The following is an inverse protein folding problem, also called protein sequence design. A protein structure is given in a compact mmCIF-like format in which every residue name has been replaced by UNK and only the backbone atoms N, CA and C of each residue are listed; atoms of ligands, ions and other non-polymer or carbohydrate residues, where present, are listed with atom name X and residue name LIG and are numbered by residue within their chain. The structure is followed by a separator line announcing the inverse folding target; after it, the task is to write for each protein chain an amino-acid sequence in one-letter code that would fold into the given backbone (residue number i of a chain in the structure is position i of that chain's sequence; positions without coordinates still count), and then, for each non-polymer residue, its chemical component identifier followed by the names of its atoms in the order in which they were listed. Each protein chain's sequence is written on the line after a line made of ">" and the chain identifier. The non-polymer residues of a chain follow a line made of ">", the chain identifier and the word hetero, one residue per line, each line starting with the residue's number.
data_IF_870945601570
#
_entry.id   IF_870945601570
#
_cell.length_a   1.000
_cell.length_b   1.000
_cell.length_c   1.000
_cell.angle_alpha   90.00
_cell.angle_beta   90.00
_cell.angle_gamma   90.00
#
_symmetry.space_group_name_H-M   'P 1'
#
loop_
_entity.id
_entity.type
_entity.pdbx_description
1 polymer ?
#
# COMPACT_ATOMS: atom_id res chain seq x y z
N UNK A 1 39.23 -2.39 19.09
CA UNK A 1 38.80 -0.94 19.16
C UNK A 1 38.45 -0.05 18.14
N UNK A 2 37.02 0.60 17.65
CA UNK A 2 36.65 1.26 16.46
C UNK A 2 37.20 1.17 15.27
N UNK A 3 36.04 0.44 14.91
CA UNK A 3 34.95 1.03 14.09
C UNK A 3 35.40 1.71 12.48
N UNK A 4 35.46 1.10 11.93
CA UNK A 4 36.04 1.94 10.53
C UNK A 4 34.61 2.36 9.80
N UNK A 5 34.28 3.43 10.07
CA UNK A 5 33.19 4.51 9.10
C UNK A 5 33.79 4.48 7.94
N UNK A 6 33.46 3.20 7.25
CA UNK A 6 32.97 3.52 5.82
C UNK A 6 32.47 5.27 5.82
N UNK A 7 33.19 5.54 4.86
CA UNK A 7 33.49 7.08 4.65
C UNK A 7 32.18 7.10 3.65
N UNK A 8 30.77 7.17 4.02
CA UNK A 8 29.56 7.24 2.86
C UNK A 8 30.07 9.01 2.45
N UNK A 9 30.79 8.96 0.99
CA UNK A 9 30.77 10.31 0.25
C UNK A 9 29.01 10.79 0.65
N UNK A 10 29.41 12.15 1.03
CA UNK A 10 28.06 12.90 1.15
C UNK A 10 26.86 13.27 0.48
N UNK A 11 27.64 13.19 -0.90
CA UNK A 11 26.92 13.37 -2.30
C UNK A 11 26.15 11.94 -2.07
N UNK A 12 26.86 10.52 -1.64
CA UNK A 12 25.94 9.17 -1.88
C UNK A 12 24.82 9.55 -0.75
N UNK A 13 25.17 9.91 0.23
CA UNK A 13 24.38 10.08 1.35
C UNK A 13 22.73 10.87 0.97
N UNK A 14 22.67 12.02 0.14
CA UNK A 14 21.91 12.74 -0.47
C UNK A 14 21.25 11.66 -1.64
N UNK A 15 21.84 11.27 -2.47
CA UNK A 15 21.55 10.24 -3.42
C UNK A 15 20.52 8.96 -2.97
N UNK A 16 21.33 8.85 -1.39
CA UNK A 16 20.06 7.11 -0.88
C UNK A 16 19.18 8.38 -0.18
N UNK A 17 18.81 9.07 0.11
CA UNK A 17 17.65 9.75 0.75
C UNK A 17 16.83 9.84 -0.26
N UNK A 18 17.02 10.78 -1.53
CA UNK A 18 16.41 11.43 -2.11
C UNK A 18 15.94 9.84 -3.16
N UNK A 19 16.45 8.81 -3.29
CA UNK A 19 15.87 7.59 -3.29
C UNK A 19 14.95 6.74 -2.56
N UNK A 20 15.18 6.93 -1.39
CA UNK A 20 14.02 6.58 -0.58
C UNK A 20 12.85 7.26 -0.44
N UNK A 21 13.05 8.47 -1.18
CA UNK A 21 12.08 9.61 -1.47
C UNK A 21 11.03 8.98 -2.06
N UNK A 22 11.22 8.43 -3.74
CA UNK A 22 11.02 8.12 -4.40
C UNK A 22 10.52 6.93 -4.42
N UNK A 23 11.42 5.73 -4.01
CA UNK A 23 10.54 4.36 -3.66
C UNK A 23 9.39 4.07 -2.58
N UNK A 24 9.30 5.21 -1.26
CA UNK A 24 8.09 5.26 -0.85
C UNK A 24 6.91 6.14 -1.52
N UNK A 25 7.52 7.26 -2.15
CA UNK A 25 6.03 8.19 -2.91
C UNK A 25 5.69 6.94 -3.92
N UNK A 26 6.47 5.86 -4.76
CA UNK A 26 5.86 4.86 -5.59
C UNK A 26 5.24 3.90 -5.12
N UNK A 27 5.39 3.42 -3.64
CA UNK A 27 4.54 2.43 -2.86
C UNK A 27 2.92 2.84 -2.53
N UNK A 28 3.26 4.68 -2.20
CA UNK A 28 1.87 5.17 -1.55
C UNK A 28 1.30 5.40 -2.85
N UNK A 29 1.78 5.77 -3.93
CA UNK A 29 0.81 5.82 -5.27
C UNK A 29 0.05 4.46 -5.72
N UNK A 30 0.86 3.58 -5.34
CA UNK A 30 0.18 2.23 -5.96
C UNK A 30 -0.95 1.45 -5.07
N UNK A 31 -0.46 2.06 -3.59
CA UNK A 31 -1.54 1.48 -2.64
C UNK A 31 -2.50 2.36 -2.20
N UNK A 32 -2.54 3.52 -3.36
CA UNK A 32 -3.73 4.27 -3.02
C UNK A 32 -4.25 4.35 -4.45
N UNK A 33 -3.56 3.58 -5.16
CA UNK A 33 -4.57 3.31 -7.07
C UNK A 33 -6.19 2.77 -6.46
N UNK A 34 -7.26 3.58 -6.83
CA UNK A 34 -8.07 2.85 -7.22
C UNK A 34 -8.88 2.64 -8.34
N UNK A 35 -9.00 1.20 -8.68
CA UNK A 35 -10.22 1.35 -9.98
C UNK A 35 -11.71 1.85 -9.38
N UNK A 36 -12.49 2.69 -9.71
CA UNK A 36 -13.53 3.02 -9.38
C UNK A 36 -14.37 2.26 -9.93
N UNK A 37 -15.28 1.52 -9.81
CA UNK A 37 -16.70 0.39 -10.73
C UNK A 37 -17.97 1.26 -10.11
N UNK A 38 -18.06 1.86 -10.67
CA UNK A 38 -20.00 2.74 -10.55
C UNK A 38 -21.12 1.45 -10.62
N UNK A 39 -21.87 1.66 -9.56
CA UNK A 39 -23.14 1.18 -9.03
C UNK A 39 -23.91 1.97 -9.38
N UNK A 40 -25.28 2.02 -9.57
CA UNK A 40 -26.44 2.63 -9.50
C UNK A 40 -27.27 1.53 -8.74
N UNK A 41 -28.16 2.50 -7.76
CA UNK A 41 -29.33 1.92 -6.98
C UNK A 41 -30.45 2.14 -7.51
N UNK A 42 -31.39 1.09 -7.79
CA UNK A 42 -32.28 1.13 -8.53
C UNK A 42 -33.49 2.40 -7.67
N UNK A 43 -33.88 3.22 -8.33
CA UNK A 43 -34.95 4.01 -7.57
C UNK A 43 -36.44 3.24 -7.12
N UNK A 44 -36.71 4.00 -6.46
CA UNK A 44 -37.63 3.46 -5.41
C UNK A 44 -38.96 4.92 -6.25
N UNK A 45 -39.66 4.86 -7.01
CA UNK A 45 -40.86 6.49 -6.78
C UNK A 45 -42.06 5.75 -5.87
N UNK A 46 -42.19 6.26 -4.98
CA UNK A 46 -43.07 6.58 -3.98
C UNK A 46 -44.16 7.38 -4.49
N UNK A 47 -45.48 7.53 -4.70
CA UNK A 47 -46.42 8.53 -5.50
C UNK A 47 -45.92 8.95 -6.21
N UNK A 48 -45.79 10.42 -6.17
CA UNK A 48 -45.34 11.57 -7.48
C UNK A 48 -43.93 12.20 -6.94
N UNK A 49 -42.83 11.52 -6.38
CA UNK A 49 -42.23 11.88 -5.90
C UNK A 49 -41.12 10.54 -6.02
N UNK A 50 -39.93 10.89 -6.85
CA UNK A 50 -38.62 10.22 -7.06
C UNK A 50 -37.70 10.23 -6.21
N UNK A 51 -37.31 8.96 -5.24
CA UNK A 51 -36.33 8.87 -4.58
C UNK A 51 -35.56 8.38 -4.76
N UNK A 52 -34.13 8.34 -4.59
CA UNK A 52 -32.76 7.16 -4.77
C UNK A 52 -32.23 8.02 -6.72
N UNK A 53 -31.67 6.71 -6.75
CA UNK A 53 -31.45 6.69 -7.88
C UNK A 53 -29.72 7.46 -7.68
N UNK A 54 -29.14 7.66 -7.06
CA UNK A 54 -27.74 8.19 -6.80
C UNK A 54 -26.46 7.02 -7.50
N UNK A 55 -25.59 7.69 -8.15
CA UNK A 55 -24.61 7.34 -8.69
C UNK A 55 -24.07 7.08 -7.70
N UNK A 56 -23.00 5.50 -7.24
CA UNK A 56 -22.08 5.61 -6.40
C UNK A 56 -21.05 5.21 -7.07
N UNK A 57 -20.16 4.63 -6.42
CA UNK A 57 -18.57 4.02 -6.98
C UNK A 57 -17.95 3.31 -5.89
N UNK A 58 -18.27 1.98 -6.41
CA UNK A 58 -17.51 0.83 -5.23
C UNK A 58 -16.08 0.83 -5.53
N UNK A 59 -14.91 1.27 -5.08
CA UNK A 59 -14.05 1.40 -5.08
C UNK A 59 -12.86 -0.24 -5.14
N UNK A 60 -12.28 -0.44 -6.15
CA UNK A 60 -11.57 -2.08 -6.11
C UNK A 60 -10.14 -0.88 -6.00
N UNK A 61 -9.28 -1.47 -4.94
CA UNK A 61 -8.09 -1.27 -4.92
C UNK A 61 -7.25 -1.90 -6.17
N UNK A 62 -6.00 -0.90 -6.45
CA UNK A 62 -4.97 -1.58 -7.24
C UNK A 62 -4.49 -2.86 -6.67
N UNK A 63 -4.03 -2.34 -5.08
CA UNK A 63 -3.40 -3.22 -4.31
C UNK A 63 -4.16 -4.21 -2.90
N UNK A 64 -5.29 -5.06 -3.65
CA UNK A 64 -5.99 -5.11 -2.70
C UNK A 64 -5.33 -5.94 -1.37
N UNK A 65 -4.43 -6.78 -1.73
CA UNK A 65 -3.35 -7.37 -0.82
C UNK A 65 -2.85 -6.69 0.30
N UNK A 66 -2.53 -5.32 -0.06
CA UNK A 66 -1.89 -4.57 0.81
C UNK A 66 -0.52 -4.97 0.77
N UNK A 67 0.22 -5.20 2.21
CA UNK A 67 1.73 -5.81 1.57
C UNK A 67 2.06 -6.94 2.24
N UNK A 68 1.07 -8.23 2.30
CA UNK A 68 1.12 -8.81 3.02
C UNK A 68 1.65 -10.44 2.26
N UNK A 69 1.29 -10.18 0.91
CA UNK A 69 2.38 -11.14 0.13
C UNK A 69 3.69 -10.98 0.03
N UNK A 70 4.35 -9.73 0.29
CA UNK A 70 5.69 -9.04 0.22
C UNK A 70 6.18 -10.08 1.49
N UNK A 71 5.54 -9.79 2.94
CA UNK A 71 5.53 -10.38 4.15
C UNK A 71 6.13 -11.87 4.39
N UNK A 72 5.04 -12.42 3.65
CA UNK A 72 4.66 -13.95 3.36
C UNK A 72 5.61 -14.44 2.43
N UNK A 73 5.59 -13.91 1.52
CA UNK A 73 7.88 -14.24 0.80
C UNK A 73 9.03 -13.89 1.47
N UNK A 74 8.93 -13.15 2.06
CA UNK A 74 10.01 -12.82 2.58
C UNK A 74 10.33 -13.89 3.79
N UNK A 75 9.51 -13.93 5.06
CA UNK A 75 9.15 -15.05 5.49
C UNK A 75 9.39 -16.33 4.93
N UNK A 76 8.29 -17.08 4.29
CA UNK A 76 8.61 -18.55 3.91
C UNK A 76 10.51 -18.38 2.96
N UNK A 77 11.00 -17.65 2.58
CA UNK A 77 12.32 -17.26 2.45
C UNK A 77 13.40 -17.54 3.59
N UNK A 78 13.08 -17.20 4.37
CA UNK A 78 13.94 -17.16 5.65
C UNK A 78 13.84 -18.00 6.32
N UNK A 79 12.44 -18.68 6.47
CA UNK A 79 12.56 -20.28 7.23
C UNK A 79 13.09 -21.39 6.48
N UNK A 80 13.37 -22.00 5.51
CA UNK A 80 14.66 -22.82 4.89
C UNK A 80 15.69 -22.43 5.39
N UNK A 81 16.20 -20.85 5.15
CA UNK A 81 17.50 -20.78 5.05
C UNK A 81 17.81 -21.00 6.50
N UNK A 82 17.71 -20.30 7.72
CA UNK A 82 17.69 -20.21 9.10
C UNK A 82 17.63 -21.80 9.48
N UNK A 83 17.05 -22.98 8.74
CA UNK A 83 17.30 -24.29 9.41
C UNK A 83 17.81 -24.88 9.01
N UNK A 84 18.37 -24.57 7.56
CA UNK A 84 19.83 -25.20 6.68
C UNK A 84 21.04 -24.86 7.74
N UNK A 85 20.62 -23.55 8.04
CA UNK A 85 21.98 -22.60 8.44
C UNK A 85 22.21 -23.24 9.89
N UNK A 86 21.43 -23.74 10.72
CA UNK A 86 21.31 -24.58 12.33
C UNK A 86 21.57 -25.75 12.05
N UNK A 87 20.73 -26.45 11.15
CA UNK A 87 20.80 -28.31 11.11
C UNK A 87 22.51 -28.53 10.55
N UNK A 88 23.27 -27.93 9.20
CA UNK A 88 23.95 -28.19 8.80
C UNK A 88 24.92 -27.12 8.52
N UNK A 89 25.49 -26.89 9.37
CA UNK A 89 26.90 -25.84 9.52
C UNK A 89 28.38 -26.10 8.88
N UNK A 90 28.02 -26.89 9.31
CA UNK A 90 29.56 -27.45 7.89
C UNK A 90 29.64 -27.91 6.98
N UNK A 91 28.46 -28.36 6.03
CA UNK A 91 28.06 -28.55 4.79
C UNK A 91 28.48 -27.96 3.65
N UNK A 92 29.13 -28.11 2.92
CA UNK A 92 29.71 -27.02 1.39
C UNK A 92 28.26 -26.87 0.27
N UNK A 93 27.50 -27.96 0.69
CA UNK A 93 26.19 -28.27 0.01
C UNK A 93 24.89 -27.07 0.58
N UNK A 94 24.92 -27.06 1.86
CA UNK A 94 24.44 -26.08 2.37
C UNK A 94 24.55 -24.50 2.39
N UNK A 95 25.45 -24.29 2.58
CA UNK A 95 25.96 -23.11 2.63
C UNK A 95 25.96 -22.43 0.98
N UNK A 96 26.11 -23.03 -0.05
CA UNK A 96 25.99 -23.13 -1.36
C UNK A 96 24.36 -22.73 -1.71
N UNK A 97 23.82 -23.52 -1.03
CA UNK A 97 22.14 -23.30 -0.93
C UNK A 97 21.47 -22.33 -0.32
N UNK A 98 22.15 -22.23 0.98
CA UNK A 98 22.05 -20.92 1.44
C UNK A 98 22.11 -19.54 0.94
N UNK A 99 23.46 -19.42 -0.03
CA UNK A 99 23.61 -18.26 -0.18
C UNK A 99 23.08 -18.12 -1.99
N UNK A 100 23.03 -19.11 -2.43
CA UNK A 100 22.00 -18.78 -3.86
C UNK A 100 20.45 -18.21 -3.35
N UNK A 101 20.26 -18.77 -2.28
CA UNK A 101 18.98 -18.17 -1.77
C UNK A 101 18.80 -16.51 -1.01
N UNK A 102 19.96 -15.96 -0.52
CA UNK A 102 20.59 -15.07 -0.35
C UNK A 102 21.04 -14.06 -0.84
N UNK A 103 21.14 -14.42 -2.06
CA UNK A 103 21.84 -13.34 -2.58
C UNK A 103 22.68 -14.32 -4.06
N UNK A 104 21.78 -13.52 -5.34
CA UNK A 104 21.85 -13.54 -6.56
C UNK A 104 20.88 -13.84 -7.09
N UNK A 105 20.88 -14.05 -8.68
CA UNK A 105 20.06 -13.54 -9.55
C UNK A 105 18.43 -14.17 -9.17
N UNK A 106 18.76 -16.07 -8.92
CA UNK A 106 18.00 -17.12 -8.50
C UNK A 106 17.76 -16.65 -7.18
N UNK A 107 17.99 -15.78 -6.23
CA UNK A 107 16.91 -15.21 -5.31
C UNK A 107 16.06 -14.17 -5.63
N UNK A 108 16.34 -13.17 -6.38
CA UNK A 108 15.18 -12.50 -7.34
C UNK A 108 14.03 -13.04 -8.23
N UNK A 109 14.68 -13.93 -8.74
CA UNK A 109 13.31 -14.62 -9.28
C UNK A 109 12.50 -15.68 -8.48
N UNK A 110 12.79 -16.57 -7.69
CA UNK A 110 12.28 -16.77 -6.52
C UNK A 110 11.36 -15.83 -5.69
N UNK A 111 12.01 -14.72 -5.35
CA UNK A 111 11.43 -13.59 -4.45
C UNK A 111 10.10 -13.51 -5.04
N UNK A 112 10.37 -13.06 -6.76
CA UNK A 112 9.46 -12.26 -7.41
C UNK A 112 8.02 -13.36 -7.36
N UNK A 113 8.77 -14.64 -7.61
CA UNK A 113 7.29 -16.10 -8.21
C UNK A 113 6.82 -16.27 -6.83
N UNK A 114 7.33 -15.90 -5.39
CA UNK A 114 6.43 -16.37 -4.46
C UNK A 114 5.67 -15.01 -3.91
N UNK A 115 6.05 -13.16 -4.59
CA UNK A 115 5.57 -12.32 -4.16
C UNK A 115 4.34 -12.59 -5.66
N UNK A 116 4.19 -12.68 -6.64
CA UNK A 116 3.22 -13.52 -7.95
C UNK A 116 2.30 -14.45 -6.97
N UNK A 117 2.77 -15.71 -6.13
CA UNK A 117 1.70 -17.05 -5.84
C UNK A 117 1.26 -16.14 -4.71
N UNK A 118 1.89 -15.13 -3.87
CA UNK A 118 0.82 -14.84 -2.93
C UNK A 118 0.04 -14.10 -2.85
N UNK A 119 0.02 -12.84 -3.98
CA UNK A 119 -0.82 -11.98 -4.25
C UNK A 119 -1.83 -12.44 -4.71
N UNK A 120 -1.91 -13.50 -5.94
CA UNK A 120 -2.81 -14.14 -6.10
C UNK A 120 -3.72 -15.54 -5.49
N UNK A 121 -3.14 -15.17 -4.01
CA UNK A 121 -3.68 -16.64 -3.60
C UNK A 121 -4.07 -15.91 -2.18
N UNK A 122 -3.68 -14.73 -1.52
CA UNK A 122 -4.42 -13.46 -1.06
C UNK A 122 -5.45 -13.03 -1.89
N UNK A 123 -6.20 -12.87 -2.69
CA UNK A 123 -6.81 -12.10 -3.70
C UNK A 123 -7.57 -13.76 -3.73
N UNK A 124 -7.41 -14.35 -4.28
CA UNK A 124 -8.52 -15.33 -4.47
C UNK A 124 -9.13 -15.93 -2.98
N UNK A 125 -8.63 -15.98 -1.74
CA UNK A 125 -9.16 -16.06 -0.63
C UNK A 125 -9.96 -15.51 0.04
N UNK A 126 -9.63 -13.98 -0.10
CA UNK A 126 -10.09 -12.81 0.45
C UNK A 126 -11.13 -12.44 -0.66
N UNK A 127 -10.82 -12.31 -1.95
CA UNK A 127 -11.87 -11.41 -2.46
C UNK A 127 -13.13 -12.59 -3.00
N UNK A 128 -14.07 -12.50 -2.56
CA UNK A 128 -15.12 -13.20 -2.49
C UNK A 128 -16.51 -12.60 -3.73
N UNK A 129 -16.36 -12.39 -4.86
CA UNK A 129 -17.32 -11.76 -5.84
C UNK A 129 -18.58 -12.08 -5.75
N UNK A 130 -18.73 -14.16 -5.69
CA UNK A 130 -19.98 -14.25 -5.50
C UNK A 130 -20.69 -13.33 -4.66
N UNK A 131 -20.60 -13.37 -3.75
CA UNK A 131 -21.04 -12.71 -2.18
C UNK A 131 -21.22 -11.01 -1.98
N UNK A 132 -20.48 -9.98 -2.80
CA UNK A 132 -20.62 -9.14 -3.28
C UNK A 132 -21.42 -8.68 -4.14
N UNK A 133 -21.52 -10.01 -5.41
CA UNK A 133 -22.37 -9.48 -6.28
C UNK A 133 -24.11 -10.00 -5.71
N UNK A 134 -24.13 -10.73 -4.64
CA UNK A 134 -25.52 -11.05 -4.00
C UNK A 134 -25.77 -9.84 -2.89
N UNK A 135 -25.09 -9.35 -2.18
CA UNK A 135 -25.23 -8.11 -1.54
C UNK A 135 -25.23 -6.93 -2.24
N UNK A 136 -24.75 -6.85 -3.56
CA UNK A 136 -25.19 -5.83 -4.26
C UNK A 136 -26.59 -5.76 -5.05
N UNK A 137 -26.83 -7.06 -5.31
CA UNK A 137 -28.28 -7.39 -5.91
C UNK A 137 -29.38 -7.12 -4.60
N UNK A 138 -29.08 -7.71 -3.63
CA UNK A 138 -30.20 -7.70 -2.33
C UNK A 138 -30.21 -5.85 -1.85
N UNK A 139 -29.31 -5.08 -1.98
CA UNK A 139 -29.54 -4.00 -1.39
C UNK A 139 -29.85 -3.12 -3.19
N UNK A 140 -30.62 -3.45 -3.58
CA UNK A 140 -31.00 -2.83 -5.17
C UNK A 140 -30.38 -2.56 -5.94
N UNK A 141 -28.35 -2.46 -5.56
CA UNK A 141 -27.80 -1.73 -6.36
C UNK A 141 -27.36 -2.90 -8.01
N UNK A 142 -27.07 -2.36 -8.97
CA UNK A 142 -26.27 -3.16 -10.06
C UNK A 142 -24.99 -2.41 -10.72
N UNK A 143 -24.62 -2.93 -11.46
CA UNK A 143 -23.27 -2.04 -12.37
C UNK A 143 -24.00 -2.05 -13.72
N UNK A 144 -24.20 -0.86 -14.39
CA UNK A 144 -24.75 -0.38 -15.78
C UNK A 144 -23.70 -1.51 -16.95
N UNK A 145 -24.99 -2.41 -17.57
CA UNK A 145 -24.31 -3.14 -18.57
C UNK A 145 -24.11 -4.33 -18.36
N UNK A 146 -24.05 -4.64 -16.95
CA UNK A 146 -23.58 -6.35 -16.62
C UNK A 146 -24.95 -6.99 -15.84
N UNK A 147 -25.48 -7.75 -16.38
CA UNK A 147 -26.70 -8.49 -15.40
C UNK A 147 -26.49 -9.33 -14.30
N UNK A 148 -27.38 -8.55 -12.79
CA UNK A 148 -27.00 -8.85 -11.23
C UNK A 148 -26.96 -10.52 -11.70
N UNK A 149 -26.37 -10.65 -10.46
CA UNK A 149 -25.76 -12.09 -9.89
C UNK A 149 -24.84 -12.65 -10.38
N UNK A 150 -25.22 -13.75 -10.95
CA UNK A 150 -23.43 -14.54 -11.55
C UNK A 150 -22.65 -13.70 -12.39
N UNK A 151 -22.84 -13.09 -13.58
CA UNK A 151 -22.25 -12.34 -14.50
C UNK A 151 -21.61 -10.82 -14.13
N UNK A 152 -21.86 -10.56 -13.02
CA UNK A 152 -21.23 -9.26 -12.13
C UNK A 152 -20.26 -9.67 -11.20
N UNK A 153 -20.29 -11.39 -10.47
CA UNK A 153 -19.40 -12.13 -9.64
C UNK A 153 -18.43 -12.28 -10.72
N UNK A 154 -18.55 -12.65 -12.46
CA UNK A 154 -17.24 -12.89 -13.32
C UNK A 154 -17.07 -11.81 -13.82
N UNK A 155 -17.75 -10.81 -13.91
CA UNK A 155 -17.12 -9.02 -14.17
C UNK A 155 -16.14 -8.79 -13.33
N UNK A 156 -16.50 -8.82 -11.64
CA UNK A 156 -15.58 -8.59 -10.56
C UNK A 156 -14.17 -9.17 -10.52
N UNK A 157 -14.46 -10.81 -11.04
CA UNK A 157 -13.11 -11.72 -10.77
C UNK A 157 -12.34 -11.07 -11.73
N UNK A 158 -13.05 -11.77 -12.96
CA UNK A 158 -11.93 -10.61 -13.62
C UNK A 158 -11.35 -9.59 -13.94
N UNK A 159 -11.92 -8.43 -13.46
CA UNK A 159 -11.35 -7.22 -13.20
C UNK A 159 -10.27 -7.38 -11.98
N UNK A 160 -10.45 -8.20 -11.26
CA UNK A 160 -9.49 -8.19 -9.86
C UNK A 160 -8.65 -9.17 -9.99
N UNK A 161 -8.37 -10.26 -11.14
CA UNK A 161 -7.61 -10.69 -11.55
C UNK A 161 -5.98 -10.18 -11.96
N UNK A 162 -6.72 -9.01 -13.15
CA UNK A 162 -5.68 -7.80 -14.21
C UNK A 162 -5.47 -6.77 -12.88
N UNK A 163 -6.31 -6.66 -12.24
CA UNK A 163 -5.72 -5.64 -11.27
C UNK A 163 -4.39 -6.34 -10.36
N UNK A 164 -4.83 -7.29 -10.14
CA UNK A 164 -3.60 -8.36 -9.33
C UNK A 164 -2.44 -8.50 -10.11
N UNK A 165 -2.53 -8.50 -11.26
CA UNK A 165 -1.53 -8.80 -11.76
C UNK A 165 -0.47 -7.52 -11.96
N UNK A 166 -1.11 -6.12 -12.49
CA UNK A 166 -0.44 -4.85 -12.30
C UNK A 166 0.13 -4.80 -10.62
N UNK A 167 -0.57 -5.04 -9.92
CA UNK A 167 -0.37 -4.59 -8.40
C UNK A 167 1.01 -5.57 -8.08
N UNK A 168 0.90 -6.69 -8.23
CA UNK A 168 2.26 -7.93 -8.14
C UNK A 168 3.31 -7.48 -9.24
N UNK A 169 3.36 -6.94 -10.49
CA UNK A 169 4.37 -6.26 -11.18
C UNK A 169 5.17 -5.37 -10.39
N UNK A 170 4.11 -4.18 -9.92
CA UNK A 170 4.73 -3.27 -9.16
C UNK A 170 5.09 -3.90 -7.95
N UNK A 171 4.82 -4.59 -7.05
CA UNK A 171 5.31 -4.71 -5.24
C UNK A 171 6.80 -5.68 -5.89
N UNK A 172 6.69 -6.69 -6.95
CA UNK A 172 7.80 -7.22 -7.16
C UNK A 172 9.08 -6.43 -7.60
N UNK A 173 8.53 -5.13 -8.34
CA UNK A 173 9.54 -4.07 -8.93
C UNK A 173 9.97 -3.52 -7.95
N UNK A 174 9.19 -2.60 -6.62
CA UNK A 174 9.85 -2.01 -5.69
C UNK A 174 10.47 -2.95 -4.97
N UNK A 175 9.63 -4.28 -4.33
CA UNK A 175 11.23 -5.11 -3.73
C UNK A 175 12.28 -5.66 -3.98
N UNK A 176 12.88 -6.13 -5.52
CA UNK A 176 13.77 -6.15 -6.15
C UNK A 176 14.33 -4.61 -6.25
N UNK A 177 14.23 -3.73 -6.30
CA UNK A 177 14.70 -2.28 -6.30
C UNK A 177 16.23 -1.96 -5.37
N UNK A 178 15.70 -2.03 -4.46
CA UNK A 178 17.10 -1.41 -3.41
C UNK A 178 18.05 -2.78 -3.36
N UNK A 179 17.43 -4.30 -3.74
CA UNK A 179 18.94 -4.60 -3.66
C UNK A 179 19.77 -4.87 -5.17
N UNK A 180 18.95 -4.23 -5.98
CA UNK A 180 19.45 -3.74 -7.68
C UNK A 180 20.75 -2.26 -6.86
N UNK A 181 20.34 -1.79 -6.50
CA UNK A 181 21.13 -0.62 -6.10
C UNK A 181 22.08 -0.88 -5.23
N UNK A 182 21.64 -1.55 -4.50
CA UNK A 182 23.20 -1.70 -2.99
C UNK A 182 24.24 -2.98 -4.31
N UNK A 183 24.11 -3.28 -4.86
CA UNK A 183 25.07 -4.39 -6.02
C UNK A 183 25.55 -3.17 -6.62
N UNK A 184 24.54 -2.07 -7.42
CA UNK A 184 25.72 -0.53 -8.15
C UNK A 184 26.06 0.33 -7.46
N UNK A 185 25.85 0.43 -6.43
CA UNK A 185 26.54 1.54 -5.41
C UNK A 185 27.96 1.09 -4.30
N UNK A 186 28.08 -0.15 -4.47
CA UNK A 186 28.86 -1.13 -3.37
C UNK A 186 28.46 -0.52 -1.81
N UNK A 187 27.25 0.28 -1.32
CA UNK A 187 27.06 0.36 -0.29
C UNK A 187 26.86 -1.10 0.70
N UNK A 188 27.34 -1.13 1.61
CA UNK A 188 26.97 -2.44 2.51
C UNK A 188 25.72 -3.01 2.51
N UNK A 189 25.13 -4.25 1.98
CA UNK A 189 24.00 -4.75 1.96
C UNK A 189 23.29 -4.72 3.01
N UNK A 190 23.56 -4.74 4.50
CA UNK A 190 23.29 -4.70 5.76
C UNK A 190 22.37 -2.85 5.95
N UNK A 191 23.38 -1.97 5.54
CA UNK A 191 22.80 -0.88 5.74
C UNK A 191 21.61 -0.42 4.36
N UNK A 192 21.65 -0.98 2.89
CA UNK A 192 21.32 -0.46 1.77
C UNK A 192 19.98 -1.52 2.59
N UNK A 193 19.88 -2.83 2.86
CA UNK A 193 18.19 -3.68 3.51
C UNK A 193 17.81 -2.48 4.57
N UNK A 194 18.80 -2.31 5.50
CA UNK A 194 18.03 -1.67 7.05
C UNK A 194 17.55 0.14 6.32
N UNK A 195 18.23 0.74 5.52
CA UNK A 195 17.78 2.28 4.91
C UNK A 195 17.42 2.46 3.56
N UNK A 196 16.95 1.18 2.75
CA UNK A 196 16.58 1.83 1.69
C UNK A 196 15.84 1.04 0.92
N UNK A 197 15.66 -0.66 1.66
CA UNK A 197 14.69 -1.78 1.03
C UNK A 197 13.61 -2.27 1.28
N UNK A 198 13.92 -3.63 1.98
CA UNK A 198 12.65 -4.53 2.26
C UNK A 198 12.06 -3.57 3.48
N UNK A 199 12.90 -4.00 4.60
CA UNK A 199 12.59 -3.22 5.84
C UNK A 199 11.36 -2.01 5.91
N UNK A 200 12.24 -1.21 5.21
CA UNK A 200 11.37 0.26 5.43
C UNK A 200 9.69 0.40 4.19
N UNK A 201 10.19 -0.10 2.96
CA UNK A 201 8.58 -0.86 2.21
C UNK A 201 7.61 -1.75 3.08
N UNK A 202 8.51 -2.41 4.14
CA UNK A 202 7.23 -3.46 5.07
C UNK A 202 6.38 -2.19 5.99
N UNK A 203 7.67 -1.86 6.78
CA UNK A 203 7.05 -0.71 7.67
C UNK A 203 6.10 0.11 7.46
N UNK A 204 5.99 1.14 5.76
CA UNK A 204 5.32 1.95 5.59
C UNK A 204 4.12 1.59 4.88
N UNK A 205 4.30 0.48 4.31
CA UNK A 205 3.06 -0.30 4.13
C UNK A 205 2.14 -0.89 5.31
N UNK A 206 2.80 -1.51 6.68
CA UNK A 206 1.66 -1.73 7.32
C UNK A 206 1.69 -0.86 8.12
N UNK A 207 1.86 0.61 7.92
CA UNK A 207 1.97 1.68 9.21
C UNK A 207 0.40 1.97 7.75
N UNK A 208 0.64 2.12 6.91
CA UNK A 208 -0.29 2.76 5.79
C UNK A 208 -1.66 1.89 6.01
N UNK A 209 -1.71 0.00 6.03
CA UNK A 209 -2.56 -0.20 6.92
C UNK A 209 -3.51 -0.19 8.17
N UNK A 210 -2.28 -0.21 9.26
CA UNK A 210 -2.43 0.21 10.23
C UNK A 210 -3.42 1.79 10.48
N UNK A 211 -3.24 3.02 9.75
CA UNK A 211 -3.80 4.02 9.68
C UNK A 211 -4.55 3.86 9.24
N UNK A 212 -4.88 2.91 7.89
CA UNK A 212 -6.92 2.55 7.07
C UNK A 212 -7.52 1.96 8.09
N UNK A 213 -6.92 1.12 8.93
CA UNK A 213 -7.86 0.42 10.02
C UNK A 213 -8.32 1.52 11.21
N UNK A 214 -7.54 2.21 11.42
CA UNK A 214 -7.82 3.37 12.85
C UNK A 214 -8.97 4.49 12.04
N UNK A 215 -8.43 5.22 10.69
CA UNK A 215 -9.23 5.74 10.16
C UNK A 215 -10.96 4.86 9.94
N UNK A 216 -11.17 3.73 9.59
CA UNK A 216 -12.34 3.27 8.90
C UNK A 216 -13.39 2.65 10.15
N UNK A 217 -12.38 2.23 11.73
CA UNK A 217 -12.65 2.21 13.06
C UNK A 217 -13.43 3.67 13.64
N UNK A 218 -12.84 4.66 13.32
CA UNK A 218 -12.97 6.12 13.84
C UNK A 218 -14.35 6.88 12.85
N UNK A 219 -14.38 6.54 11.48
CA UNK A 219 -16.03 6.44 10.71
C UNK A 219 -17.06 5.87 11.10
N UNK A 220 -16.86 4.77 11.47
CA UNK A 220 -17.93 3.83 12.21
C UNK A 220 -18.52 4.76 13.91
N UNK A 221 -17.28 5.42 14.75
CA UNK A 221 -17.73 5.48 15.83
C UNK A 221 -18.16 6.80 16.08
N UNK A 222 -18.10 7.70 14.87
CA UNK A 222 -18.30 9.17 14.36
C UNK A 222 -20.28 8.96 13.61
N UNK A 223 -20.33 7.60 13.34
CA UNK A 223 -22.30 7.26 12.79
C UNK A 223 -22.85 7.35 14.33
N UNK A 224 -22.60 7.03 15.54
CA UNK A 224 -23.43 6.80 16.51
C UNK A 224 -24.10 8.24 16.75
N UNK A 225 -23.41 9.10 16.40
CA UNK A 225 -23.56 11.04 17.18
C UNK A 225 -24.17 11.19 15.87
N UNK A 226 -25.16 10.72 15.26
CA UNK A 226 -26.06 11.41 13.86
C UNK A 226 -27.28 10.57 14.11
N UNK A 227 -27.51 9.77 14.48
CA UNK A 227 -29.11 9.34 14.84
C UNK A 227 -29.37 9.20 16.22
N UNK A 228 -28.54 10.16 16.97
CA UNK A 228 -29.13 10.48 18.67
C UNK A 228 -29.15 11.62 18.99
N UNK A 229 -29.53 12.73 17.40
CA UNK A 229 -30.26 13.68 17.80
C UNK A 229 -31.67 14.37 17.36
N UNK A 230 -32.20 14.11 18.32
CA UNK A 230 -33.99 13.73 18.15
C UNK A 230 -34.37 15.21 17.83
N UNK A 231 -35.12 15.48 17.10
CA UNK A 231 -36.03 16.78 16.87
C UNK A 231 -35.22 18.20 17.34
N UNK A 232 -35.15 18.89 17.10
CA UNK A 232 -35.20 20.41 16.81
C UNK A 232 -36.14 20.52 15.69
N UNK A 233 -37.34 21.47 15.70
CA UNK A 233 -38.20 22.38 14.77
C UNK A 233 -38.00 23.31 14.79
N UNK A 234 -37.18 24.36 14.11
CA UNK A 234 -37.49 25.99 14.43
C UNK A 234 -36.27 26.62 13.66
N UNK A 235 -36.86 27.73 13.13
CA UNK A 235 -36.18 28.89 12.58
C UNK A 235 -35.16 29.03 11.64
N UNK A 236 -35.91 29.33 10.57
CA UNK A 236 -35.36 29.41 8.81
C UNK A 236 -35.16 30.90 9.05
N UNK A 237 -33.81 31.34 9.35
CA UNK A 237 -33.29 32.93 8.93
C UNK A 237 -31.74 32.67 8.71
N UNK A 238 -31.28 33.62 7.39
CA UNK A 238 -30.35 32.56 6.93
C UNK A 238 -29.10 32.86 7.68
N UNK A 239 -28.02 32.50 7.52
CA UNK A 239 -26.55 33.15 6.92
C UNK A 239 -26.04 32.08 6.30
N UNK A 240 -25.53 32.20 5.15
CA UNK A 240 -24.37 30.55 4.20
C UNK A 240 -23.30 31.23 5.32
N UNK A 241 -22.83 30.14 6.01
CA UNK A 241 -21.11 29.60 6.19
C UNK A 241 -20.96 29.03 5.28
N UNK A 242 -20.33 29.57 4.27
CA UNK A 242 -19.11 28.05 3.46
C UNK A 242 -18.18 28.19 4.73
N UNK A 243 -18.39 26.95 5.13
CA UNK A 243 -17.32 26.51 5.30
C UNK A 243 -15.79 26.51 4.85
N UNK A 244 -15.26 27.55 4.43
CA UNK A 244 -13.36 27.56 4.57
C UNK A 244 -12.91 26.80 5.50
N UNK A 245 -12.92 25.70 5.43
CA UNK A 245 -12.16 24.71 5.75
C UNK A 245 -11.18 23.34 5.11
N UNK A 246 -10.93 23.94 4.14
CA UNK A 246 -9.83 23.01 3.34
C UNK A 246 -8.67 23.49 2.41
N UNK A 247 -8.76 24.80 2.51
CA UNK A 247 -7.21 25.28 1.38
C UNK A 247 -6.28 25.56 2.75
N UNK A 248 -6.35 25.90 3.88
CA UNK A 248 -5.12 26.23 4.71
C UNK A 248 -4.52 24.71 4.76
N UNK A 249 -5.15 23.36 5.08
CA UNK A 249 -4.51 22.31 5.27
C UNK A 249 -3.67 22.03 4.11
N UNK A 250 -3.59 22.28 2.65
CA UNK A 250 -2.68 22.06 1.12
C UNK A 250 -1.61 22.89 1.72
N UNK A 251 -1.61 24.67 2.13
CA UNK A 251 -0.56 25.06 2.01
C UNK A 251 0.12 25.53 3.45
N UNK A 252 -0.30 24.65 4.56
CA UNK A 252 0.50 24.53 5.39
C UNK A 252 1.14 22.90 5.62
N UNK A 253 0.33 22.14 5.10
CA UNK A 253 1.81 20.39 4.64
C UNK A 253 2.71 20.97 3.71
N UNK A 254 2.62 21.88 2.80
CA UNK A 254 3.45 21.98 1.85
C UNK A 254 4.62 23.02 2.38
N UNK A 255 4.38 24.24 3.16
CA UNK A 255 5.72 24.40 4.14
C UNK A 255 6.06 23.43 5.24
N UNK A 256 5.05 22.44 5.99
CA UNK A 256 5.94 21.48 6.47
C UNK A 256 6.92 20.21 5.26
N UNK A 257 6.55 20.15 4.41
CA UNK A 257 7.75 19.18 3.13
C UNK A 257 8.83 20.34 2.99
N UNK A 258 8.94 21.86 2.64
CA UNK A 258 9.56 22.60 2.33
C UNK A 258 10.32 22.56 4.01
N UNK A 259 9.96 22.59 5.26
CA UNK A 259 10.69 22.89 6.36
C UNK A 259 11.33 21.43 6.46
N UNK A 260 10.54 20.46 6.09
CA UNK A 260 11.67 18.82 6.48
C UNK A 260 13.05 19.00 5.57
N UNK A 261 12.50 19.33 4.11
CA UNK A 261 13.51 19.68 3.25
C UNK A 261 14.59 20.47 3.11
N UNK A 262 14.36 21.65 4.01
CA UNK A 262 15.27 22.53 4.48
C UNK A 262 16.15 21.95 5.80
N UNK A 263 15.18 21.49 6.61
CA UNK A 263 16.40 20.84 7.82
C UNK A 263 17.31 19.65 7.29
N UNK A 264 16.75 18.41 6.36
CA UNK A 264 17.37 17.83 5.75
C UNK A 264 18.25 18.23 5.00
N UNK A 265 18.21 18.87 3.81
CA UNK A 265 19.17 19.57 2.92
C UNK A 265 19.98 20.60 4.27
N UNK A 266 20.01 20.90 5.05
CA UNK A 266 20.81 21.95 5.83
C UNK A 266 21.69 20.96 6.73
N UNK A 267 21.13 19.95 7.20
CA UNK A 267 21.69 18.83 8.22
C UNK A 267 22.94 18.33 7.80
N UNK A 268 22.55 18.27 5.96
CA UNK A 268 23.83 17.41 5.21
C UNK A 268 24.73 18.56 4.84
N UNK A 269 24.15 19.46 4.61
CA UNK A 269 25.19 21.21 4.25
C UNK A 269 26.06 20.98 5.42
N UNK A 270 25.30 21.15 6.91
CA UNK A 270 26.31 21.20 7.97
C UNK A 270 27.14 20.24 8.42
N UNK A 271 26.62 18.97 8.07
CA UNK A 271 27.37 17.55 8.20
C UNK A 271 28.39 17.97 7.25
N UNK A 272 28.40 18.51 6.15
CA UNK A 272 29.31 18.27 5.42
C UNK A 272 31.04 19.52 5.78
N UNK A 273 30.23 20.68 6.07
CA UNK A 273 30.61 22.03 6.79
C UNK A 273 31.77 21.52 8.05
N UNK A 274 31.30 20.67 8.93
CA UNK A 274 31.85 20.17 9.94
C UNK A 274 33.15 18.92 9.71
N UNK A 275 33.27 18.45 8.61
CA UNK A 275 34.48 17.46 8.02
C UNK A 275 35.44 18.47 7.38
#
# INVERSE_FOLDING_TARGET
>A
SGGAATQVNPMVLVLMILFLFCVIAGVIAITQGVRKITVQYAKRVVGRKQYGGNTQYMPLKVNYPGVMPIIFAWALLLFPNQIVSWAFPNSPTARQLSEMLSTGWLHYVVLAAMIFFFSYFWVATQFQPSQIADDLKKYGGYIPGVRPGKPTADFLDYTMTRLTFAGAIFLTLIAVLPSLLSQGLHVPTVTAQFFGGTSLLIIVGVMLDTMRQVETHLIQRHYDGFLRKGRVRGGFTGRSAYVRGEAAAQRTLMWLYVGIAIIVIGGVAAFLASK
#
